data_IF_753462540239
#
_entry.id   IF_753462540239
#
_cell.length_a   1.000
_cell.length_b   1.000
_cell.length_c   1.000
_cell.angle_alpha   90.00
_cell.angle_beta   90.00
_cell.angle_gamma   90.00
#
_symmetry.space_group_name_H-M   'P 1'
#
loop_
_entity.id
_entity.type
_entity.pdbx_description
1 polymer ?
#
# COMPACT_ATOMS: atom_id res chain seq x y z
N UNK A 1 8.83 6.40 25.65
CA UNK A 1 7.73 6.50 25.73
C UNK A 1 6.74 5.66 25.76
N UNK A 2 5.76 4.84 26.93
CA UNK A 2 4.77 3.67 25.74
C UNK A 2 3.99 4.68 24.82
N UNK A 3 3.57 3.93 23.72
CA UNK A 3 2.33 4.32 22.52
C UNK A 3 1.45 4.52 23.67
N UNK A 4 0.55 5.90 23.19
CA UNK A 4 -0.96 6.39 23.54
C UNK A 4 -1.96 5.55 23.74
N UNK A 5 -2.28 4.63 24.37
CA UNK A 5 -3.42 3.62 24.45
C UNK A 5 -4.94 4.65 24.51
N UNK A 6 -5.51 4.23 23.53
CA UNK A 6 -6.86 5.16 23.73
C UNK A 6 -7.71 4.66 24.60
N UNK A 7 -8.22 5.21 25.65
CA UNK A 7 -8.44 4.62 26.86
C UNK A 7 -10.23 5.02 26.60
N UNK A 8 -10.85 4.31 26.69
CA UNK A 8 -12.36 4.18 26.32
C UNK A 8 -13.43 5.61 26.69
N UNK A 9 -13.53 6.36 25.65
CA UNK A 9 -14.40 7.41 25.77
C UNK A 9 -13.08 8.77 25.70
N UNK A 10 -11.45 8.29 25.41
CA UNK A 10 -11.00 9.66 24.64
C UNK A 10 -11.40 9.44 22.84
N UNK A 11 -11.44 10.85 22.69
CA UNK A 11 -11.64 11.58 21.01
C UNK A 11 -10.58 10.91 20.33
N UNK A 12 -10.94 10.46 19.10
CA UNK A 12 -10.10 9.78 18.32
C UNK A 12 -9.26 10.66 17.80
N UNK A 13 -7.59 10.64 18.13
CA UNK A 13 -6.63 11.59 17.37
C UNK A 13 -7.13 12.14 16.12
N UNK A 14 -6.90 13.58 15.86
CA UNK A 14 -7.20 14.42 14.57
C UNK A 14 -6.26 13.55 12.98
N UNK A 15 -4.61 13.24 13.60
CA UNK A 15 -3.89 12.44 12.55
C UNK A 15 -4.21 11.47 12.43
N UNK A 16 -5.42 10.40 12.97
CA UNK A 16 -5.63 9.02 12.54
C UNK A 16 -6.64 9.07 11.24
N UNK A 17 -6.64 7.92 10.80
CA UNK A 17 -7.53 7.94 9.71
C UNK A 17 -8.58 8.03 9.91
N UNK A 18 -9.83 8.96 9.56
CA UNK A 18 -11.10 9.59 9.50
C UNK A 18 -12.15 8.54 8.99
N UNK A 19 -13.36 8.01 9.87
CA UNK A 19 -13.95 6.99 9.05
C UNK A 19 -15.02 7.59 8.34
N UNK A 20 -14.60 6.76 7.16
CA UNK A 20 -16.46 7.35 6.30
C UNK A 20 -17.16 6.44 6.07
N UNK A 21 -16.93 5.21 6.14
CA UNK A 21 -18.05 4.13 6.12
C UNK A 21 -17.68 2.93 7.19
N UNK A 22 -18.62 2.46 8.04
CA UNK A 22 -18.55 1.79 9.34
C UNK A 22 -18.86 0.46 8.73
N UNK A 23 -19.69 0.20 7.62
CA UNK A 23 -20.23 -1.06 7.41
C UNK A 23 -18.98 -1.84 6.84
N UNK A 24 -17.93 -0.78 5.80
CA UNK A 24 -17.33 -1.39 4.71
C UNK A 24 -15.76 -1.38 5.88
N UNK A 25 -15.91 -0.98 6.89
CA UNK A 25 -14.75 -0.31 7.21
C UNK A 25 -13.56 0.52 6.73
N UNK A 26 -14.31 1.51 6.14
CA UNK A 26 -14.03 2.47 5.04
C UNK A 26 -13.60 3.73 5.49
N UNK A 27 -11.92 3.69 5.73
CA UNK A 27 -11.40 4.73 6.44
C UNK A 27 -10.21 5.90 5.51
N UNK A 28 -10.36 6.99 5.48
CA UNK A 28 -9.49 7.97 5.03
C UNK A 28 -8.29 8.16 5.68
N UNK A 29 -7.20 7.64 5.52
CA UNK A 29 -5.95 7.59 5.78
C UNK A 29 -5.03 9.22 5.91
N UNK A 30 -5.26 9.42 4.36
CA UNK A 30 -4.69 10.71 4.12
C UNK A 30 -5.65 11.31 2.84
N UNK A 31 -5.42 12.84 2.37
CA UNK A 31 -6.49 12.99 1.22
C UNK A 31 -6.69 12.24 0.17
N UNK A 32 -5.30 11.57 -0.41
CA UNK A 32 -5.31 10.78 -1.64
C UNK A 32 -5.09 8.92 -1.48
N UNK A 33 -5.67 8.52 -0.14
CA UNK A 33 -5.53 7.50 0.36
C UNK A 33 -6.67 6.69 1.55
N UNK A 34 -7.23 5.77 1.54
CA UNK A 34 -8.04 5.09 1.71
C UNK A 34 -8.00 3.35 2.29
N UNK A 35 -8.42 3.20 3.22
CA UNK A 35 -8.12 1.24 3.90
C UNK A 35 -9.64 1.38 4.04
N UNK A 36 -9.89 -0.44 3.64
CA UNK A 36 -11.37 -0.72 3.55
C UNK A 36 -10.61 -2.39 3.76
N UNK A 37 -12.01 -3.06 4.81
CA UNK A 37 -12.40 -4.39 4.68
C UNK A 37 -12.87 -4.88 3.05
N UNK A 38 -12.81 -5.97 3.09
CA UNK A 38 -13.23 -6.31 1.54
C UNK A 38 -14.97 -5.56 0.74
N UNK A 39 -14.82 -5.12 -0.31
CA UNK A 39 -15.93 -4.24 -1.13
C UNK A 39 -16.57 -5.48 -1.71
N UNK A 40 -17.49 -5.04 -1.57
CA UNK A 40 -18.71 -5.81 -2.78
C UNK A 40 -19.39 -4.88 -3.88
N UNK A 41 -20.29 -5.34 -4.56
CA UNK A 41 -20.84 -4.39 -5.86
C UNK A 41 -21.75 -3.11 -5.67
N UNK A 42 -22.09 -2.94 -4.45
CA UNK A 42 -22.88 -2.35 -3.74
C UNK A 42 -22.45 -1.54 -3.23
N UNK A 43 -21.33 -1.50 -3.12
CA UNK A 43 -19.73 -0.31 -2.25
C UNK A 43 -19.52 0.98 -3.59
N UNK A 44 -19.37 0.32 -4.41
CA UNK A 44 -19.40 0.64 -5.65
C UNK A 44 -19.91 2.03 -5.81
N UNK A 45 -20.73 2.81 -5.42
CA UNK A 45 -21.51 3.99 -5.48
C UNK A 45 -20.75 4.75 -4.57
N UNK A 46 -20.00 4.42 -2.92
CA UNK A 46 -19.73 4.54 -2.22
C UNK A 46 -18.16 5.06 -2.48
N UNK A 47 -17.54 4.09 -3.45
CA UNK A 47 -15.91 4.45 -3.03
C UNK A 47 -15.88 5.31 -4.25
N UNK A 48 -17.00 5.47 -5.59
CA UNK A 48 -16.83 6.33 -6.57
C UNK A 48 -17.49 7.68 -6.08
N UNK A 49 -18.28 8.00 -5.30
CA UNK A 49 -18.53 9.24 -4.31
C UNK A 49 -17.34 10.00 -3.59
N UNK A 50 -16.22 8.95 -3.16
CA UNK A 50 -15.43 9.60 -2.59
C UNK A 50 -13.98 9.91 -3.69
N UNK A 51 -14.20 9.38 -4.79
CA UNK A 51 -13.01 9.97 -6.03
C UNK A 51 -12.42 8.86 -6.20
N UNK A 52 -12.82 8.20 -5.23
CA UNK A 52 -11.42 6.45 -5.42
C UNK A 52 -11.53 6.25 -7.04
N UNK A 53 -10.28 6.26 -7.74
CA UNK A 53 -9.73 5.80 -9.18
C UNK A 53 -9.58 4.44 -9.26
N UNK A 54 -8.31 3.87 -7.66
CA UNK A 54 -7.68 2.94 -8.03
C UNK A 54 -7.75 2.16 -6.94
N UNK A 55 -8.19 0.31 -6.96
CA UNK A 55 -8.35 -0.26 -6.10
C UNK A 55 -6.82 -1.36 -6.29
N UNK A 56 -6.10 -1.42 -4.80
CA UNK A 56 -5.16 -2.28 -4.62
C UNK A 56 -5.44 -3.44 -3.17
N UNK A 57 -5.52 -4.76 -3.96
CA UNK A 57 -6.07 -5.56 -3.06
C UNK A 57 -5.25 -6.69 -2.79
N UNK A 58 -4.79 -6.83 -1.69
CA UNK A 58 -3.78 -7.79 -0.93
C UNK A 58 -4.77 -9.23 -0.40
N UNK A 59 -5.75 -9.37 -0.98
CA UNK A 59 -6.37 -10.40 -0.69
C UNK A 59 -5.81 -11.61 -1.79
N UNK A 60 -5.96 -12.54 -1.44
CA UNK A 60 -5.87 -13.60 -2.17
C UNK A 60 -6.60 -14.10 -3.92
N UNK A 61 -7.72 -13.98 -3.65
CA UNK A 61 -8.84 -13.42 -4.59
C UNK A 61 -9.17 -11.94 -5.20
N UNK A 62 -8.95 -12.03 -6.32
CA UNK A 62 -9.34 -10.93 -7.13
C UNK A 62 -10.84 -10.13 -7.33
N UNK A 63 -10.96 -8.96 -7.11
CA UNK A 63 -11.94 -8.08 -7.11
C UNK A 63 -13.22 -8.29 -8.06
N UNK A 64 -13.88 -9.25 -8.14
CA UNK A 64 -14.30 -9.25 -9.26
C UNK A 64 -15.73 -8.52 -9.37
N UNK A 65 -15.66 -7.97 -8.57
CA UNK A 65 -17.19 -7.00 -7.93
C UNK A 65 -16.82 -5.28 -8.74
N UNK A 66 -15.26 -5.32 -9.20
CA UNK A 66 -15.20 -4.33 -9.96
C UNK A 66 -15.30 -4.45 -11.56
N UNK A 67 -16.23 -5.25 -11.96
CA UNK A 67 -16.64 -5.70 -13.40
C UNK A 67 -17.33 -5.20 -13.81
N UNK A 68 -16.80 -4.36 -14.74
CA UNK A 68 -18.04 -3.34 -15.31
C UNK A 68 -17.53 -2.24 -15.18
N UNK A 69 -16.75 -1.92 -13.74
CA UNK A 69 -16.48 -0.39 -13.51
C UNK A 69 -15.48 0.39 -13.91
N UNK A 70 -15.21 1.41 -13.61
CA UNK A 70 -14.25 2.63 -14.22
C UNK A 70 -12.67 2.30 -13.43
N UNK A 71 -13.13 1.69 -12.48
CA UNK A 71 -11.96 1.64 -11.31
C UNK A 71 -10.75 1.06 -11.84
N UNK A 72 -9.55 1.57 -11.74
CA UNK A 72 -8.03 0.56 -11.89
C UNK A 72 -8.08 -0.47 -10.72
N UNK A 73 -8.13 -1.90 -11.26
CA UNK A 73 -7.39 -2.59 -9.96
C UNK A 73 -6.17 -3.25 -9.92
N UNK A 74 -5.94 -3.32 -9.11
CA UNK A 74 -3.91 -3.54 -9.14
C UNK A 74 -4.27 -4.81 -8.09
N UNK A 75 -3.79 -6.06 -8.26
CA UNK A 75 -4.14 -7.32 -7.57
C UNK A 75 -2.32 -7.71 -6.88
N UNK A 76 -2.28 -7.33 -6.05
CA UNK A 76 -1.02 -7.54 -5.09
C UNK A 76 -1.22 -8.26 -4.01
N UNK A 77 -1.22 -9.87 -3.94
CA UNK A 77 -1.52 -10.69 -3.05
C UNK A 77 -0.38 -11.11 -1.79
N UNK A 78 -1.23 -10.58 -0.70
CA UNK A 78 0.18 -10.94 0.54
C UNK A 78 -0.27 -11.93 0.68
N UNK A 79 0.40 -12.29 1.82
CA UNK A 79 0.61 -13.85 2.85
C UNK A 79 1.17 -12.55 4.65
N UNK A 80 0.17 -12.45 5.05
CA UNK A 80 0.51 -11.81 6.32
C UNK A 80 2.17 -11.67 7.08
N UNK A 81 2.14 -13.73 7.16
CA UNK A 81 3.20 -14.30 7.59
C UNK A 81 4.54 -14.02 7.12
N UNK A 82 4.66 -13.61 5.50
CA UNK A 82 5.79 -13.72 5.32
C UNK A 82 5.93 -12.02 4.28
N UNK A 83 5.36 -11.47 4.92
CA UNK A 83 5.43 -10.00 4.20
C UNK A 83 7.11 -9.85 4.03
N UNK A 84 7.86 -8.96 3.25
CA UNK A 84 8.79 -8.80 2.90
C UNK A 84 9.25 -7.39 2.40
N UNK A 85 10.04 -7.07 2.86
CA UNK A 85 10.89 -5.36 2.31
C UNK A 85 10.60 -4.72 1.09
N UNK A 86 10.38 -5.92 0.33
CA UNK A 86 9.87 -6.22 -1.56
C UNK A 86 8.79 -5.60 -1.32
N UNK A 87 7.74 -6.57 -0.62
CA UNK A 87 6.64 -6.30 -0.76
C UNK A 87 6.17 -5.35 -0.16
N UNK A 88 6.37 -4.53 0.42
CA UNK A 88 6.22 -3.46 1.04
C UNK A 88 6.61 -2.33 0.04
N UNK A 89 7.94 -2.50 -0.54
CA UNK A 89 8.51 -1.49 -1.21
C UNK A 89 7.54 -1.32 -2.97
N UNK A 90 7.06 -2.26 -2.76
CA UNK A 90 5.98 -2.72 -4.20
C UNK A 90 4.78 -2.00 -3.85
N UNK A 91 4.07 -2.22 -2.84
CA UNK A 91 2.86 -1.80 -2.17
C UNK A 91 3.04 0.18 -2.16
N UNK A 92 3.84 0.08 -1.44
CA UNK A 92 4.18 1.94 -0.96
C UNK A 92 4.22 2.29 -2.87
N UNK A 93 4.83 2.01 -3.58
CA UNK A 93 4.83 2.62 -5.16
C UNK A 93 3.75 2.28 -5.69
N UNK A 94 3.00 1.06 -5.66
CA UNK A 94 1.62 1.02 -6.26
C UNK A 94 0.76 2.25 -5.66
N UNK A 95 0.86 2.45 -4.44
CA UNK A 95 0.15 4.16 -3.92
C UNK A 95 0.48 4.80 -4.37
N UNK A 96 1.71 5.22 -4.39
CA UNK A 96 2.36 6.39 -5.32
C UNK A 96 1.70 6.81 -6.75
N UNK A 97 1.68 5.57 -7.24
CA UNK A 97 1.50 5.54 -8.88
C UNK A 97 -0.31 5.86 -8.61
N UNK A 98 -0.65 5.19 -8.09
CA UNK A 98 -2.29 5.24 -8.22
C UNK A 98 -2.77 6.85 -7.95
N UNK A 99 -2.00 6.87 -6.55
CA UNK A 99 -2.65 9.00 -6.55
C UNK A 99 -2.07 9.42 -7.68
N UNK A 100 -1.24 9.27 -8.62
CA UNK A 100 -1.29 10.27 -9.56
C UNK A 100 -2.48 10.67 -10.50
N UNK A 101 -3.26 9.59 -10.13
CA UNK A 101 -4.47 9.25 -11.31
C UNK A 101 -5.63 9.12 -10.71
N UNK A 102 -5.57 9.77 -9.28
CA UNK A 102 -6.64 9.67 -8.35
C UNK A 102 -6.10 8.99 -6.92
N UNK A 103 -7.72 8.92 -6.49
CA UNK A 103 -8.05 8.77 -4.71
C UNK A 103 -7.38 7.12 -4.47
N UNK A 104 -6.74 6.77 -4.14
CA UNK A 104 -6.69 5.31 -4.03
C UNK A 104 -6.97 4.15 -2.74
N UNK A 105 -7.64 3.60 -2.91
CA UNK A 105 -8.10 2.06 -1.71
C UNK A 105 -7.60 1.03 -1.85
N UNK A 106 -6.48 1.00 -0.81
CA UNK A 106 -5.61 -0.65 -0.68
C UNK A 106 -6.88 -0.79 0.39
N UNK A 107 -7.00 -2.53 0.28
CA UNK A 107 -7.32 -3.53 1.02
C UNK A 107 -7.19 -4.77 1.51
N UNK A 108 -7.76 -6.00 2.10
CA UNK A 108 -7.46 -7.18 1.84
C UNK A 108 -9.16 -7.67 2.35
N UNK A 109 -8.75 -8.88 2.93
CA UNK A 109 -10.29 -9.65 3.50
C UNK A 109 -10.97 -9.33 4.48
N UNK A 110 -10.36 -8.81 5.82
CA UNK A 110 -10.77 -8.42 6.89
C UNK A 110 -10.53 -6.31 7.18
N UNK A 111 -9.85 -5.94 6.47
CA UNK A 111 -8.91 -4.67 6.22
C UNK A 111 -8.08 -4.59 7.79
N UNK A 112 -7.65 -5.18 8.71
CA UNK A 112 -6.56 -4.97 9.60
C UNK A 112 -5.22 -5.73 9.44
N UNK A 113 -5.14 -6.67 9.25
CA UNK A 113 -3.63 -7.11 9.17
C UNK A 113 -2.73 -6.81 8.34
N UNK A 114 -2.89 -7.23 6.73
CA UNK A 114 -2.14 -6.79 5.68
C UNK A 114 -2.48 -5.68 5.32
N UNK A 115 -3.71 -5.17 5.54
CA UNK A 115 -4.01 -3.74 4.79
C UNK A 115 -3.36 -2.38 6.79
N UNK A 116 -3.65 -3.11 7.55
CA UNK A 116 -2.95 -2.59 8.80
C UNK A 116 -1.38 -2.46 8.82
N UNK A 117 -0.57 -3.07 7.71
CA UNK A 117 0.74 -3.27 8.22
C UNK A 117 1.34 -2.12 7.07
N UNK A 118 0.50 -2.21 5.76
CA UNK A 118 0.75 -1.11 4.31
C UNK A 118 0.32 0.18 5.00
N UNK A 119 -0.82 0.53 6.08
CA UNK A 119 -1.51 1.52 6.10
C UNK A 119 -0.11 2.44 6.91
N UNK A 120 0.33 1.42 7.92
CA UNK A 120 1.39 1.87 8.94
C UNK A 120 2.52 2.07 8.43
N UNK A 121 3.00 1.23 7.33
CA UNK A 121 4.68 1.26 6.51
C UNK A 121 4.12 2.86 5.48
N UNK A 122 2.62 3.02 5.11
CA UNK A 122 2.85 4.24 4.63
C UNK A 122 2.98 5.90 5.59
N UNK A 123 2.47 5.00 6.40
CA UNK A 123 2.84 6.23 7.34
C UNK A 123 4.23 6.58 8.25
N UNK A 124 4.79 5.53 8.58
CA UNK A 124 6.03 5.84 8.35
C UNK A 124 7.28 6.38 7.15
N UNK A 125 6.68 5.79 6.16
CA UNK A 125 7.97 6.22 5.06
C UNK A 125 7.62 7.54 4.78
N UNK A 126 5.74 7.95 4.63
CA UNK A 126 5.54 9.04 3.76
C UNK A 126 5.04 10.28 4.97
N UNK A 127 4.20 10.05 5.82
CA UNK A 127 4.28 10.65 7.06
C UNK A 127 4.75 11.29 7.94
N UNK A 128 5.67 10.62 7.60
CA UNK A 128 7.28 10.71 8.73
C UNK A 128 7.32 10.27 9.59
N UNK A 129 6.04 9.71 10.07
CA UNK A 129 5.33 9.10 11.79
C UNK A 129 6.48 7.94 12.11
N UNK A 130 7.09 8.18 13.20
CA UNK A 130 7.40 7.08 14.37
C UNK A 130 6.58 5.89 13.98
N UNK A 131 7.78 4.35 14.60
CA UNK A 131 6.89 3.10 13.98
C UNK A 131 5.68 2.72 15.51
N UNK A 132 6.19 3.54 16.64
CA UNK A 132 4.98 3.48 17.82
C UNK A 132 3.50 4.53 17.59
N UNK A 133 3.53 5.34 16.67
CA UNK A 133 2.83 6.32 16.38
C UNK A 133 1.88 5.71 15.29
N UNK A 134 2.69 4.86 14.41
CA UNK A 134 2.13 4.07 13.35
C UNK A 134 1.12 2.58 13.90
N UNK A 135 2.36 2.32 15.08
CA UNK A 135 1.43 0.87 15.70
C UNK A 135 0.24 1.72 16.67
N UNK A 136 0.46 2.47 17.38
CA UNK A 136 -0.64 3.35 18.26
C UNK A 136 -2.03 3.23 17.36
N UNK A 137 -1.80 3.66 16.22
CA UNK A 137 -3.19 3.93 14.39
C UNK A 137 -3.08 2.53 14.80
N UNK A 138 -2.21 1.83 13.93
CA UNK A 138 -3.17 0.36 13.30
C UNK A 138 -3.61 -0.54 14.45
N UNK A 139 -3.07 -0.38 15.73
CA UNK A 139 -3.41 -1.72 16.48
C UNK A 139 -5.19 -0.85 17.61
N UNK A 140 -4.93 0.38 17.64
CA UNK A 140 -6.37 1.29 18.69
C UNK A 140 -7.30 1.87 17.89
N UNK A 141 -6.93 1.96 16.25
CA UNK A 141 -7.71 2.77 15.32
C UNK A 141 -9.17 2.63 14.91
N UNK A 142 -9.68 1.48 15.85
CA UNK A 142 -10.84 0.77 15.28
C UNK A 142 -11.25 -0.06 14.27
N UNK A 143 -9.86 -0.39 13.70
CA UNK A 143 -10.56 -1.18 12.06
C UNK A 143 -10.63 -2.73 12.44
N UNK A 144 -9.91 -3.09 13.75
CA UNK A 144 -10.23 -4.40 14.26
C UNK A 144 -9.77 -4.89 15.22
N UNK A 145 -9.72 -6.25 15.17
CA UNK A 145 -8.90 -6.69 17.14
C UNK A 145 -7.71 -6.97 16.43
N UNK A 146 -6.95 -6.06 17.63
CA UNK A 146 -5.05 -6.16 17.43
C UNK A 146 -4.78 -7.48 17.66
N UNK A 147 -5.20 -8.08 18.29
CA UNK A 147 -4.85 -9.55 18.48
C UNK A 147 -4.71 -10.47 17.00
N UNK A 148 -5.07 -9.89 15.87
CA UNK A 148 -5.22 -10.49 14.59
C UNK A 148 -4.37 -10.00 13.58
N UNK A 149 -3.59 -9.01 14.36
CA UNK A 149 -2.53 -7.85 13.72
C UNK A 149 -1.05 -8.30 14.34
N UNK A 150 -0.88 -9.80 14.73
CA UNK A 150 0.82 -10.32 15.54
C UNK A 150 1.77 -9.78 14.28
N UNK A 151 1.26 -10.32 13.28
CA UNK A 151 2.02 -10.40 11.71
C UNK A 151 2.38 -9.31 11.30
N UNK A 152 1.44 -8.44 11.61
CA UNK A 152 2.02 -7.04 11.04
C UNK A 152 2.99 -6.25 11.90
N UNK A 153 2.42 -6.43 13.33
CA UNK A 153 3.60 -6.03 14.56
C UNK A 153 4.89 -6.97 14.19
N UNK A 154 4.67 -8.00 14.14
CA UNK A 154 5.89 -8.31 13.89
C UNK A 154 7.13 -8.14 12.60
N UNK A 155 5.93 -7.45 11.73
CA UNK A 155 7.38 -6.94 10.43
C UNK A 155 7.63 -5.97 10.65
N UNK A 156 6.79 -4.52 11.42
CA UNK A 156 6.87 -3.65 12.29
C UNK A 156 8.22 -3.32 12.64
N UNK A 157 8.05 -4.60 13.75
CA UNK A 157 9.18 -4.60 15.20
C UNK A 157 10.71 -5.09 14.26
N UNK A 158 10.60 -5.49 13.36
CA UNK A 158 11.89 -5.70 12.50
C UNK A 158 12.45 -4.74 11.29
N UNK A 159 11.61 -4.52 10.85
CA UNK A 159 11.96 -3.44 9.51
C UNK A 159 12.83 -2.44 9.68
N UNK A 160 13.64 -2.23 8.85
CA UNK A 160 14.85 -1.25 8.57
C UNK A 160 13.97 0.02 7.87
N UNK A 161 13.38 0.90 8.58
CA UNK A 161 12.55 2.30 8.02
C UNK A 161 14.02 2.50 6.79
N UNK A 162 14.87 3.10 7.75
CA UNK A 162 15.79 3.70 6.71
C UNK A 162 16.02 3.57 4.92
N UNK A 163 16.38 1.56 5.31
CA UNK A 163 16.51 1.29 4.05
C UNK A 163 15.36 1.13 3.32
N UNK A 164 14.28 0.81 3.78
CA UNK A 164 12.60 0.85 3.04
C UNK A 164 12.58 2.08 2.51
N UNK A 165 12.95 3.31 2.94
CA UNK A 165 12.78 4.73 2.45
C UNK A 165 13.68 5.21 1.29
N UNK A 166 14.70 4.72 1.83
CA UNK A 166 16.01 4.67 0.98
C UNK A 166 15.61 4.42 -0.64
N UNK A 167 15.28 2.76 -0.64
CA UNK A 167 14.49 2.06 -1.51
C UNK A 167 13.46 2.44 -2.36
N UNK A 168 12.23 2.83 -1.68
CA UNK A 168 11.34 3.61 -2.28
C UNK A 168 11.80 5.27 -3.18
N UNK A 169 12.22 5.74 -2.45
CA UNK A 169 13.22 7.09 -3.46
C UNK A 169 13.45 6.82 -4.35
N UNK A 170 14.59 5.63 -4.71
CA UNK A 170 15.83 5.62 -5.43
C UNK A 170 15.29 4.71 -6.41
N UNK A 171 14.14 4.03 -6.43
CA UNK A 171 13.65 3.04 -7.19
C UNK A 171 13.89 2.48 -7.58
N UNK A 172 15.12 1.46 -6.66
CA UNK A 172 15.34 -0.05 -6.39
C UNK A 172 14.20 -0.44 -5.84
N UNK A 173 13.81 -1.82 -6.20
CA UNK A 173 13.04 -2.52 -5.81
C UNK A 173 13.74 -3.28 -4.29
N UNK A 174 14.35 -3.33 -3.90
CA UNK A 174 15.04 -3.90 -2.91
C UNK A 174 15.70 -3.38 -1.39
N UNK A 175 15.44 -3.18 -0.32
CA UNK A 175 16.61 -3.27 0.23
C UNK A 175 18.11 -3.53 0.55
N UNK A 176 18.02 -4.71 -0.29
CA UNK A 176 19.44 -5.43 -0.53
C UNK A 176 20.26 -4.96 -2.01
N UNK A 177 21.74 -4.59 -1.70
CA UNK A 177 22.33 -3.95 -2.71
C UNK A 177 22.37 -4.86 -3.92
N UNK A 178 22.58 -6.22 -3.80
CA UNK A 178 22.62 -7.31 -4.38
C UNK A 178 21.23 -8.21 -4.79
N UNK A 179 19.52 -7.13 -4.59
CA UNK A 179 18.40 -8.16 -4.97
C UNK A 179 19.16 -8.01 -6.66
N UNK A 180 18.29 -9.42 -7.41
CA UNK A 180 18.08 -9.38 -8.60
C UNK A 180 17.94 -8.47 -8.92
N UNK A 181 16.66 -7.90 -8.95
CA UNK A 181 15.58 -7.02 -9.68
C UNK A 181 16.43 -5.53 -9.95
N UNK A 182 17.53 -4.83 -9.41
CA UNK A 182 18.80 -3.88 -9.20
C UNK A 182 19.61 -4.58 -10.21
N UNK A 183 20.09 -5.66 -10.35
CA UNK A 183 21.04 -6.09 -11.17
C UNK A 183 20.03 -6.03 -12.76
N UNK A 184 18.93 -6.57 -12.91
CA UNK A 184 17.89 -6.27 -14.44
C UNK A 184 17.47 -5.27 -14.51
N UNK A 185 17.37 -4.02 -13.84
CA UNK A 185 17.34 -3.03 -14.36
C UNK A 185 18.70 -2.33 -14.62
N UNK A 186 19.66 -2.58 -14.28
CA UNK A 186 21.15 -2.13 -14.73
C UNK A 186 21.50 -2.83 -16.16
N UNK A 187 21.22 -3.96 -16.25
CA UNK A 187 21.30 -4.82 -18.15
C UNK A 187 20.29 -4.46 -19.04
N UNK A 188 18.88 -3.81 -18.92
CA UNK A 188 17.96 -2.83 -19.71
C UNK A 188 18.38 -1.57 -19.71
N UNK A 189 19.35 -1.38 -18.78
CA UNK A 189 20.25 0.16 -19.67
C UNK A 189 21.43 -0.13 -19.78
N UNK A 190 21.83 -0.97 -20.17
CA UNK A 190 23.04 -1.40 -20.90
C UNK A 190 22.83 -1.66 -22.37
N UNK A 191 21.75 -1.66 -23.10
CA UNK A 191 21.84 -1.69 -24.48
C UNK A 191 21.89 -0.44 -25.68
N UNK A 192 23.23 -0.28 -25.77
CA UNK A 192 23.10 0.51 -27.41
C UNK A 192 23.18 0.12 -28.36
N UNK A 193 22.52 -0.38 -29.66
CA UNK A 193 22.25 1.28 -30.78
C UNK A 193 21.25 0.34 -31.49
N UNK A 194 20.35 0.72 -32.33
CA UNK A 194 19.51 0.37 -33.49
C UNK A 194 20.67 0.54 -34.62
N UNK A 195 20.18 0.18 -35.81
CA UNK A 195 20.88 -0.77 -36.77
C UNK A 195 20.39 -0.01 -37.64
N UNK A 196 20.35 1.27 -37.83
CA UNK A 196 19.81 1.89 -39.21
C UNK A 196 21.47 2.25 -40.33
N UNK A 197 20.91 1.28 -41.21
CA UNK A 197 21.46 1.33 -42.61
C UNK A 197 20.00 1.13 -43.46
N UNK A 198 20.34 2.56 -44.05
CA UNK A 198 19.44 2.96 -44.75
C UNK A 198 20.07 2.99 -46.15
N UNK A 199 19.65 2.75 -47.67
CA UNK A 199 19.88 2.94 -49.30
C UNK A 199 20.38 2.12 -49.60
N UNK A 200 19.17 1.96 -50.76
CA UNK A 200 19.49 2.27 -52.12
C UNK A 200 19.47 1.19 -53.78
N UNK A 201 18.46 1.39 -54.11
CA UNK A 201 18.44 0.78 -55.72
C UNK A 201 19.37 1.11 -56.68
N UNK A 202 19.02 0.45 -58.05
CA UNK A 202 19.85 0.33 -59.27
C UNK A 202 21.56 -0.36 -59.71
N UNK A 203 21.48 -0.43 -60.50
CA UNK A 203 22.71 -1.01 -61.17
C UNK A 203 23.08 -2.46 -61.56
#
# INVERSE_FOLDING_TARGET
MPAATLAAGQARPADWATPVDPALRLYRIAPNLYRSALPNGADLPTLQAQGISTVINFYQRNDDWLSGSNLTAVHEPLHADRVTDTDVIRVLREIRAGQQHGKVLIHCKHGQNRTGLMAAMYRIVFDGWSREQAMAEMLEGGFGDGELMSDAVGYLNRVNVAAVRDAVASGACSTNAMALCQLRALWQRADPLPDQRMAMDAG
#
